data_IF_921178230660
#
_entry.id   IF_921178230660
#
_cell.length_a   1.000
_cell.length_b   1.000
_cell.length_c   1.000
_cell.angle_alpha   90.00
_cell.angle_beta   90.00
_cell.angle_gamma   90.00
#
_symmetry.space_group_name_H-M   'P 1'
#
loop_
_entity.id
_entity.type
_entity.pdbx_description
1 polymer ?
#
# COMPACT_ATOMS: atom_id res chain seq x y z
N UNK A 1 -1.10 0.00 -1.97
CA UNK A 1 -0.25 -0.95 -1.48
C UNK A 1 -0.25 -1.39 -2.90
N UNK A 2 0.90 -1.36 -3.78
CA UNK A 2 1.17 -1.92 -4.95
C UNK A 2 2.56 -2.63 -5.18
N UNK A 3 1.99 -4.04 -5.98
CA UNK A 3 2.82 -4.97 -5.84
C UNK A 3 3.57 -4.64 -6.69
N UNK A 4 3.93 -4.16 -7.84
CA UNK A 4 5.36 -3.95 -8.75
C UNK A 4 4.78 -2.65 -10.09
N UNK A 5 6.08 -2.21 -10.19
CA UNK A 5 5.53 -0.87 -11.08
C UNK A 5 5.99 -0.59 -12.51
N UNK A 6 5.54 -2.27 -13.17
CA UNK A 6 6.61 -2.50 -14.54
C UNK A 6 5.45 -1.82 -15.18
N UNK A 7 5.79 -0.25 -15.49
CA UNK A 7 5.12 0.48 -16.02
C UNK A 7 4.03 0.18 -16.30
N UNK A 8 3.22 0.24 -15.45
CA UNK A 8 1.15 -0.01 -15.05
C UNK A 8 1.09 1.36 -15.49
N UNK A 9 0.75 1.83 -16.46
CA UNK A 9 0.38 3.41 -16.77
C UNK A 9 -1.20 3.66 -15.94
N UNK A 10 -1.91 2.38 -15.78
CA UNK A 10 -3.10 2.69 -15.40
C UNK A 10 -3.22 3.61 -13.95
N UNK A 11 -1.90 2.69 -12.78
CA UNK A 11 -2.15 2.88 -11.62
C UNK A 11 -0.75 4.47 -11.43
N UNK A 12 -0.32 4.35 -12.44
CA UNK A 12 1.12 5.26 -12.17
C UNK A 12 0.50 6.90 -12.61
N UNK A 13 -0.70 6.82 -14.09
CA UNK A 13 -1.88 8.16 -14.11
C UNK A 13 -2.66 8.52 -13.14
N UNK A 14 -3.34 7.51 -13.62
CA UNK A 14 -4.94 7.45 -12.56
C UNK A 14 -4.74 7.67 -11.13
N UNK A 15 -3.95 6.93 -10.29
CA UNK A 15 -3.96 7.09 -8.98
C UNK A 15 -3.02 7.95 -8.37
N UNK A 16 -2.15 8.06 -9.09
CA UNK A 16 -0.55 8.66 -7.89
C UNK A 16 -0.17 10.18 -8.77
N UNK A 17 -0.26 10.33 -10.41
CA UNK A 17 0.05 11.83 -10.87
C UNK A 17 -1.14 11.96 -11.25
N UNK A 18 -2.53 11.89 -11.35
CA UNK A 18 -3.86 12.36 -11.02
C UNK A 18 -4.29 13.12 -9.91
N UNK A 19 -3.57 12.32 -8.84
CA UNK A 19 -4.30 12.28 -7.48
C UNK A 19 -3.12 13.95 -7.29
N UNK A 20 -1.78 13.99 -7.17
CA UNK A 20 -0.66 15.19 -7.29
C UNK A 20 -1.48 16.22 -8.07
N UNK A 21 -1.91 15.85 -9.64
CA UNK A 21 -2.54 17.15 -10.51
C UNK A 21 -3.44 17.75 -9.57
N UNK A 22 -4.56 16.87 -8.95
CA UNK A 22 -5.70 17.44 -8.38
C UNK A 22 -5.86 18.47 -7.19
N UNK A 23 -4.89 18.35 -6.70
CA UNK A 23 -4.50 20.00 -6.03
C UNK A 23 -3.95 21.03 -6.35
N UNK A 24 -4.65 22.05 -7.24
CA UNK A 24 -4.10 23.29 -7.38
C UNK A 24 -2.86 23.71 -6.68
N UNK A 25 -2.85 23.66 -5.63
CA UNK A 25 -1.67 24.47 -4.86
C UNK A 25 -0.58 23.93 -4.23
N UNK A 26 -0.82 21.93 -4.62
CA UNK A 26 0.39 21.13 -3.71
C UNK A 26 0.40 19.86 -4.65
N UNK A 27 1.09 20.27 -6.41
CA UNK A 27 1.31 19.08 -7.08
C UNK A 27 2.68 18.53 -7.15
N UNK A 28 2.94 17.91 -6.00
CA UNK A 28 4.14 17.60 -5.17
C UNK A 28 4.32 16.06 -5.30
N UNK A 29 4.90 14.98 -5.33
CA UNK A 29 5.17 14.01 -5.38
C UNK A 29 6.75 13.75 -4.62
N UNK A 30 6.92 13.08 -3.61
CA UNK A 30 8.35 12.52 -2.76
C UNK A 30 8.52 10.94 -3.29
N UNK A 31 9.61 10.64 -3.56
CA UNK A 31 10.26 9.25 -3.55
C UNK A 31 11.03 8.93 -2.92
N UNK A 32 11.09 8.19 -1.94
CA UNK A 32 11.55 7.80 -0.92
C UNK A 32 12.53 5.89 -1.12
N UNK A 33 13.81 5.91 -1.81
CA UNK A 33 14.03 4.57 -2.41
C UNK A 33 15.08 4.29 -0.99
N UNK A 34 14.54 4.10 0.28
CA UNK A 34 15.24 3.89 1.22
C UNK A 34 15.23 2.29 1.73
N UNK A 35 14.63 1.77 1.22
CA UNK A 35 14.57 -0.19 0.67
C UNK A 35 15.72 -0.47 0.37
N UNK A 36 16.05 -0.03 -1.01
CA UNK A 36 17.70 -0.03 -1.67
C UNK A 36 18.68 0.04 -0.80
N UNK A 37 19.93 -0.78 -0.82
CA UNK A 37 20.81 -1.01 -0.03
C UNK A 37 21.97 0.50 -0.28
N UNK A 38 22.58 0.30 -1.69
CA UNK A 38 23.76 1.01 -1.65
C UNK A 38 23.03 1.97 -2.54
N UNK A 39 23.61 3.68 -2.84
CA UNK A 39 23.34 4.67 -3.38
C UNK A 39 23.12 4.49 -5.07
N UNK A 40 24.08 4.18 -5.67
CA UNK A 40 23.77 3.15 -7.27
C UNK A 40 22.08 2.74 -7.32
N UNK A 41 21.47 1.71 -6.26
CA UNK A 41 20.48 1.37 -6.18
C UNK A 41 19.78 2.27 -5.68
N UNK A 42 19.51 3.14 -4.79
CA UNK A 42 18.72 4.12 -4.74
C UNK A 42 18.30 5.37 -6.09
N UNK A 43 19.55 5.74 -6.54
CA UNK A 43 19.40 6.35 -7.85
C UNK A 43 18.31 5.39 -9.32
N UNK A 44 18.63 3.81 -9.12
CA UNK A 44 18.18 3.22 -10.34
C UNK A 44 17.11 3.12 -9.55
N UNK A 45 16.16 2.99 -8.80
CA UNK A 45 15.13 3.20 -8.13
C UNK A 45 14.52 4.14 -8.63
N UNK A 46 14.83 5.15 -8.25
CA UNK A 46 14.24 6.76 -8.65
C UNK A 46 14.20 6.84 -9.79
N UNK A 47 15.43 6.49 -10.39
CA UNK A 47 15.42 6.83 -12.17
C UNK A 47 14.20 6.01 -12.94
N UNK A 48 13.75 4.74 -12.49
CA UNK A 48 12.60 3.94 -12.94
C UNK A 48 10.99 4.96 -13.10
N UNK A 49 11.03 5.99 -11.95
CA UNK A 49 9.83 6.39 -11.80
C UNK A 49 10.21 8.37 -12.36
N UNK A 50 11.45 8.68 -12.19
CA UNK A 50 11.57 10.05 -12.46
C UNK A 50 11.09 9.96 -14.41
N UNK A 51 11.50 9.36 -14.72
CA UNK A 51 11.21 9.25 -16.06
C UNK A 51 9.52 9.53 -16.73
N UNK A 52 9.42 9.25 -15.94
CA UNK A 52 7.95 8.91 -16.15
C UNK A 52 6.99 10.16 -15.73
N UNK A 53 7.36 10.72 -14.54
CA UNK A 53 6.79 11.69 -14.04
C UNK A 53 7.08 13.11 -14.33
N UNK A 54 8.40 13.34 -15.18
CA UNK A 54 9.12 14.36 -16.51
C UNK A 54 7.88 14.76 -17.27
N UNK A 55 7.24 13.48 -18.06
CA UNK A 55 6.37 14.05 -18.66
C UNK A 55 4.73 14.98 -18.22
N UNK A 56 5.02 15.00 -16.99
CA UNK A 56 3.80 15.95 -16.43
C UNK A 56 4.60 17.20 -15.57
N UNK A 57 5.37 17.42 -15.95
CA UNK A 57 6.02 18.60 -15.49
C UNK A 57 5.59 19.86 -16.25
N UNK A 58 4.72 19.64 -17.05
CA UNK A 58 4.38 21.10 -17.99
C UNK A 58 2.68 21.24 -17.47
N UNK A 59 2.72 20.37 -16.57
CA UNK A 59 1.15 20.41 -15.87
C UNK A 59 1.40 20.96 -14.27
N UNK A 60 2.60 21.66 -14.05
CA UNK A 60 2.87 21.58 -12.68
C UNK A 60 3.33 20.08 -11.85
N UNK A 61 3.65 19.25 -12.26
CA UNK A 61 3.85 18.17 -11.16
C UNK A 61 5.86 18.60 -11.08
N UNK A 62 5.66 18.63 -9.81
CA UNK A 62 6.99 18.90 -8.92
C UNK A 62 7.40 16.93 -8.23
N UNK A 63 8.23 16.17 -8.91
CA UNK A 63 8.18 14.99 -8.04
C UNK A 63 9.60 15.31 -7.98
N UNK A 64 10.24 14.74 -6.61
CA UNK A 64 11.83 14.69 -5.99
C UNK A 64 12.08 13.45 -5.19
N UNK A 65 12.84 12.68 -5.11
CA UNK A 65 13.74 11.87 -4.67
C UNK A 65 14.02 12.62 -3.09
N UNK A 66 14.29 11.10 -2.11
CA UNK A 66 15.16 11.69 -0.84
C UNK A 66 16.11 10.35 -0.70
N UNK A 67 16.95 10.39 -0.77
CA UNK A 67 17.95 9.38 -0.40
C UNK A 67 18.52 9.22 0.73
N UNK A 68 18.75 8.02 1.45
CA UNK A 68 19.27 7.30 2.54
C UNK A 68 20.81 7.46 2.22
N UNK A 69 21.34 8.19 3.51
CA UNK A 69 22.84 8.27 3.92
C UNK A 69 23.03 7.90 4.74
N UNK A 70 24.50 7.67 4.72
CA UNK A 70 25.07 7.12 6.75
C UNK A 70 25.56 8.35 7.23
N UNK A 71 25.62 9.11 6.10
CA UNK A 71 26.03 10.71 6.63
C UNK A 71 24.97 12.18 6.30
N UNK A 72 23.75 11.13 6.82
CA UNK A 72 22.29 12.60 7.22
C UNK A 72 22.85 13.24 8.21
N UNK A 73 22.74 14.61 8.38
CA UNK A 73 22.55 15.39 9.36
C UNK A 73 21.19 15.93 9.72
N UNK A 74 20.79 16.07 11.14
CA UNK A 74 19.61 17.06 11.65
C UNK A 74 18.60 17.65 10.39
N UNK A 75 19.29 18.65 10.44
CA UNK A 75 18.44 19.81 9.23
C UNK A 75 18.46 19.23 7.62
N UNK A 76 19.15 17.90 7.11
CA UNK A 76 18.69 17.30 6.03
C UNK A 76 17.44 16.12 6.99
N UNK A 77 17.44 15.38 7.69
CA UNK A 77 16.00 15.14 8.15
C UNK A 77 15.19 16.11 8.60
N UNK A 78 15.15 17.01 9.10
CA UNK A 78 13.97 18.35 9.01
C UNK A 78 13.46 18.81 7.96
N UNK A 79 14.42 18.64 6.64
CA UNK A 79 13.81 18.81 5.45
C UNK A 79 13.16 17.70 5.06
N UNK A 80 13.45 16.79 4.93
CA UNK A 80 12.35 15.68 5.08
C UNK A 80 11.70 15.26 5.61
N UNK A 81 11.56 15.52 6.67
CA UNK A 81 9.47 15.19 7.85
C UNK A 81 9.22 16.49 7.43
N UNK A 82 9.62 17.63 6.65
CA UNK A 82 9.00 19.02 6.34
C UNK A 82 8.64 18.20 4.88
N UNK A 83 8.85 17.89 4.34
CA UNK A 83 8.71 17.57 2.88
C UNK A 83 7.55 16.47 3.12
N UNK A 84 7.56 15.64 3.67
CA UNK A 84 6.64 14.48 4.18
C UNK A 84 5.26 14.46 4.97
N UNK A 85 5.68 16.09 5.40
CA UNK A 85 3.89 16.26 5.93
C UNK A 85 3.58 17.38 4.70
N UNK A 86 4.28 18.04 4.31
CA UNK A 86 3.61 18.86 3.12
C UNK A 86 3.17 18.09 1.81
N UNK A 87 4.36 17.37 1.25
CA UNK A 87 3.81 16.98 -0.22
C UNK A 87 2.46 15.83 -0.14
N UNK A 88 1.91 16.14 -1.60
CA UNK A 88 0.51 15.66 -1.57
C UNK A 88 0.73 14.17 -1.40
N UNK A 89 1.77 13.59 -2.24
CA UNK A 89 2.05 11.96 -2.80
C UNK A 89 3.36 11.82 -2.37
N UNK A 90 3.74 10.36 -1.05
CA UNK A 90 4.68 10.22 -0.62
C UNK A 90 4.82 8.35 -1.27
N UNK A 91 5.89 8.12 -2.27
CA UNK A 91 6.32 6.68 -2.39
C UNK A 91 7.37 6.16 -1.50
N UNK A 92 7.37 4.78 -1.06
CA UNK A 92 8.29 4.11 -0.58
C UNK A 92 8.22 3.64 -1.61
N UNK A 93 9.76 3.46 -2.19
CA UNK A 93 10.06 2.19 -2.86
C UNK A 93 10.19 0.78 -2.80
N UNK A 94 10.31 0.10 -3.72
CA UNK A 94 11.27 -1.36 -3.71
C UNK A 94 12.17 -1.66 -2.91
N UNK A 95 12.11 -3.12 -3.26
CA UNK A 95 13.46 -3.15 -2.22
C UNK A 95 13.69 -4.29 -0.94
N UNK A 96 14.37 -4.01 0.02
CA UNK A 96 14.12 -4.59 1.40
C UNK A 96 13.46 -4.75 1.83
N UNK A 97 12.62 -5.01 2.36
CA UNK A 97 11.21 -4.72 3.31
C UNK A 97 11.84 -4.10 5.04
N UNK A 98 13.10 -5.22 5.28
CA UNK A 98 13.28 -4.96 6.62
C UNK A 98 13.74 -3.88 6.50
N UNK A 99 15.01 -3.53 6.11
CA UNK A 99 15.88 -2.54 5.74
C UNK A 99 15.60 -1.34 5.71
N UNK A 100 14.42 -0.95 4.44
CA UNK A 100 13.55 0.43 4.70
C UNK A 100 13.20 0.51 6.45
N UNK A 101 12.08 -0.21 6.47
CA UNK A 101 11.77 -0.18 8.21
C UNK A 101 12.58 0.00 9.39
N UNK A 102 14.06 -0.53 9.12
CA UNK A 102 14.93 -0.19 10.16
C UNK A 102 15.46 1.99 9.49
N UNK A 103 15.61 2.30 8.57
CA UNK A 103 15.95 3.01 8.25
C UNK A 103 14.86 4.05 8.34
N UNK A 104 13.23 3.96 8.12
CA UNK A 104 12.56 4.91 8.66
C UNK A 104 12.18 4.81 10.00
N UNK A 105 12.69 4.26 10.95
CA UNK A 105 12.30 4.29 12.52
C UNK A 105 13.57 4.94 12.84
N UNK A 106 14.73 4.80 12.37
CA UNK A 106 16.23 5.33 12.91
C UNK A 106 15.93 6.80 12.43
N UNK A 107 15.70 7.45 10.99
CA UNK A 107 15.13 8.67 10.93
C UNK A 107 14.61 9.66 12.24
N UNK A 108 13.49 8.98 13.22
CA UNK A 108 13.01 9.03 14.47
C UNK A 108 13.83 9.21 15.14
N UNK A 109 14.24 7.84 15.53
CA UNK A 109 15.08 7.57 16.97
C UNK A 109 16.20 8.31 16.90
N UNK A 110 17.18 8.53 15.84
CA UNK A 110 18.25 9.03 15.73
C UNK A 110 18.19 10.49 16.07
N UNK A 111 17.41 11.29 15.52
CA UNK A 111 17.74 12.42 15.47
C UNK A 111 16.28 13.66 16.45
N UNK A 112 15.36 12.83 16.43
CA UNK A 112 14.08 12.95 17.51
C UNK A 112 14.13 12.14 18.57
N UNK A 113 14.54 11.30 19.05
CA UNK A 113 14.44 10.23 20.21
C UNK A 113 13.13 9.20 20.08
N UNK A 114 12.57 9.19 18.92
CA UNK A 114 11.20 8.84 18.48
C UNK A 114 11.15 8.08 17.51
N UNK A 115 11.44 6.51 17.85
CA UNK A 115 11.43 6.01 16.98
C UNK A 115 9.88 5.45 15.81
N UNK A 116 8.84 6.13 16.46
CA UNK A 116 7.71 6.05 15.48
C UNK A 116 7.31 7.40 15.06
N UNK A 117 8.10 8.28 14.92
CA UNK A 117 7.79 9.89 14.55
C UNK A 117 7.60 9.38 12.73
N UNK A 118 7.88 8.68 12.28
CA UNK A 118 7.55 8.68 10.35
C UNK A 118 6.38 7.86 10.71
N UNK A 119 6.30 7.05 10.86
CA UNK A 119 4.73 5.82 11.24
C UNK A 119 4.10 7.06 11.51
N UNK A 120 3.63 8.00 12.54
CA UNK A 120 2.65 8.84 12.54
C UNK A 120 2.26 9.85 11.89
N UNK A 121 3.32 10.42 11.46
CA UNK A 121 3.36 11.35 9.97
C UNK A 121 2.55 10.81 9.11
N UNK A 122 2.72 9.34 8.45
CA UNK A 122 2.23 8.95 7.40
C UNK A 122 0.77 8.66 7.73
N UNK A 123 0.23 8.48 9.27
CA UNK A 123 -1.14 8.26 9.72
C UNK A 123 -1.71 9.63 9.72
N UNK A 124 -1.32 10.65 10.13
CA UNK A 124 -1.46 11.91 9.62
C UNK A 124 -1.69 12.66 8.49
N UNK A 125 -0.85 12.32 7.57
CA UNK A 125 -1.05 12.32 6.11
C UNK A 125 -2.61 11.29 6.16
N UNK A 126 -2.33 10.36 6.22
CA UNK A 126 -3.87 9.73 5.62
C UNK A 126 -5.17 10.61 6.31
N UNK A 127 -5.01 10.91 7.06
CA UNK A 127 -6.22 11.32 8.02
C UNK A 127 -6.06 12.58 7.46
N UNK A 128 -5.10 13.42 6.90
CA UNK A 128 -5.85 14.57 6.02
C UNK A 128 -6.12 14.08 4.87
N UNK A 129 -6.29 13.26 4.31
CA UNK A 129 -6.35 12.72 2.90
C UNK A 129 -5.54 12.79 1.62
N UNK A 130 -3.86 13.02 2.11
CA UNK A 130 -2.98 12.58 1.26
C UNK A 130 -2.45 11.33 0.84
N UNK A 131 -2.21 11.23 -0.25
CA UNK A 131 -1.63 9.76 -0.75
C UNK A 131 -0.44 9.39 -0.44
N UNK A 132 -0.61 8.13 0.38
CA UNK A 132 1.08 7.50 0.57
C UNK A 132 0.86 5.76 -0.67
N UNK A 133 2.17 5.55 -1.54
CA UNK A 133 1.79 4.76 -2.26
C UNK A 133 3.42 3.95 -1.83
N UNK A 134 3.40 2.42 -1.70
CA UNK A 134 4.24 1.88 -1.58
C UNK A 134 4.43 0.53 -2.83
N UNK A 135 5.83 0.54 -3.30
CA UNK A 135 5.50 -0.48 -3.86
C UNK A 135 6.32 -1.62 -3.74
N UNK A 136 6.21 -2.81 -3.89
CA UNK A 136 7.06 -3.71 -3.23
C UNK A 136 7.13 -4.04 -2.06
N UNK A 137 8.78 -3.79 -1.73
CA UNK A 137 9.49 -3.38 -0.44
C UNK A 137 8.10 -2.50 0.32
N UNK A 138 7.91 -1.76 -0.60
CA UNK A 138 6.97 -0.50 0.41
C UNK A 138 5.66 -0.61 0.58
N UNK A 139 4.98 -1.47 -0.52
CA UNK A 139 3.73 -2.02 -0.52
C UNK A 139 3.44 -3.16 0.53
N UNK A 140 4.67 -3.64 1.42
CA UNK A 140 4.51 -4.69 2.18
C UNK A 140 4.49 -3.87 3.39
N UNK A 141 5.78 -2.38 3.74
CA UNK A 141 5.42 -1.79 4.62
C UNK A 141 4.12 -1.49 4.92
N UNK A 142 3.37 -0.79 4.11
CA UNK A 142 2.22 -0.23 4.27
C UNK A 142 1.28 -1.30 5.43
N UNK A 143 1.39 -2.33 4.90
CA UNK A 143 0.55 -3.36 5.28
C UNK A 143 0.82 -3.15 7.39
N UNK A 144 0.22 -4.38 7.76
CA UNK A 144 -0.18 -4.61 9.21
C UNK A 144 1.45 -4.85 9.45
N UNK A 145 2.18 -6.21 8.79
CA UNK A 145 3.19 -6.86 8.91
C UNK A 145 4.24 -6.68 7.79
N UNK A 146 5.26 -6.99 7.67
CA UNK A 146 6.19 -7.12 6.52
C UNK A 146 6.25 -8.81 6.07
N UNK A 147 6.19 -8.97 4.40
CA UNK A 147 5.86 -10.27 4.38
C UNK A 147 7.40 -11.32 4.75
N UNK A 148 8.72 -10.56 5.11
CA UNK A 148 9.67 -11.43 5.96
C UNK A 148 9.71 -11.67 7.50
N UNK A 149 8.72 -11.05 7.75
CA UNK A 149 8.04 -11.46 9.59
C UNK A 149 8.84 -12.69 10.10
N UNK A 150 8.47 -14.02 9.58
CA UNK A 150 9.22 -14.84 9.83
C UNK A 150 10.69 -15.52 9.73
N UNK A 151 10.99 -14.76 9.19
CA UNK A 151 12.63 -14.62 8.92
C UNK A 151 13.48 -14.41 10.49
N UNK A 152 14.17 -14.96 11.27
CA UNK A 152 15.12 -15.40 12.12
C UNK A 152 15.57 -13.89 13.08
N UNK A 153 16.09 -13.12 11.51
CA UNK A 153 16.84 -11.84 11.35
C UNK A 153 15.90 -10.89 12.19
N UNK A 154 14.45 -10.95 11.66
CA UNK A 154 13.23 -9.59 11.74
C UNK A 154 13.14 -9.91 12.99
N UNK A 155 13.40 -8.66 14.23
CA UNK A 155 12.97 -8.83 15.47
C UNK A 155 11.52 -7.31 15.59
N UNK A 156 11.31 -7.21 14.79
CA UNK A 156 10.40 -6.00 14.95
C UNK A 156 9.32 -6.60 13.70
N UNK A 157 8.00 -7.16 13.06
CA UNK A 157 7.78 -7.49 11.92
C UNK A 157 6.84 -6.39 11.24
N UNK A 158 6.29 -5.73 12.09
CA UNK A 158 5.38 -4.52 12.15
C UNK A 158 5.48 -3.43 10.74
N UNK A 159 4.79 -3.19 10.03
CA UNK A 159 4.37 -2.63 9.13
C UNK A 159 3.87 -1.19 9.72
N UNK A 160 3.46 -0.31 8.78
CA UNK A 160 2.84 0.93 9.26
C UNK A 160 1.56 0.65 9.53
N UNK A 161 0.70 -0.25 9.14
CA UNK A 161 -0.42 -0.41 9.24
C UNK A 161 -1.35 0.72 8.87
N UNK A 162 -1.12 1.50 7.58
CA UNK A 162 -1.71 2.48 6.30
C UNK A 162 -2.62 1.25 5.72
N UNK A 163 -2.52 0.31 5.97
CA UNK A 163 -3.56 -0.64 5.78
C UNK A 163 -3.52 -1.71 6.67
N UNK A 164 -4.48 -1.11 7.71
CA UNK A 164 -4.83 -2.04 8.65
C UNK A 164 -5.30 -3.19 8.88
N UNK A 165 -4.65 -4.24 9.52
CA UNK A 165 -4.85 -5.65 9.50
C UNK A 165 -5.27 -6.39 7.60
N UNK A 166 -4.24 -6.00 7.47
CA UNK A 166 -3.75 -6.47 6.19
C UNK A 166 -2.74 -7.29 5.69
N UNK A 167 -2.27 -7.99 5.09
CA UNK A 167 -1.44 -9.08 4.83
C UNK A 167 -1.36 -9.11 3.43
N UNK A 168 -0.09 -8.97 2.46
CA UNK A 168 0.00 -9.63 1.43
C UNK A 168 1.27 -10.39 0.71
N UNK A 169 1.28 -11.29 0.13
CA UNK A 169 2.26 -11.95 -0.87
C UNK A 169 2.21 -10.84 -2.16
N UNK A 170 3.35 -10.75 -2.32
CA UNK A 170 3.88 -9.78 -3.61
C UNK A 170 3.81 -10.61 -4.49
N UNK A 171 3.96 -10.04 -6.09
CA UNK A 171 4.49 -11.00 -6.97
C UNK A 171 3.91 -11.94 -7.31
N UNK A 172 2.40 -12.28 -6.72
CA UNK A 172 1.77 -13.82 -6.59
C UNK A 172 1.78 -14.03 -8.23
N UNK A 173 1.95 -15.41 -8.02
CA UNK A 173 1.52 -16.37 -9.58
C UNK A 173 0.70 -17.29 -9.31
N UNK A 174 0.20 -18.08 -10.13
CA UNK A 174 -0.55 -18.88 -10.43
C UNK A 174 0.19 -20.39 -9.59
N UNK A 175 -0.63 -20.79 -8.80
CA UNK A 175 0.24 -21.71 -7.97
C UNK A 175 0.97 -21.23 -6.64
N UNK A 176 0.63 -20.05 -6.29
CA UNK A 176 1.32 -19.21 -4.98
C UNK A 176 0.33 -19.22 -3.91
N UNK A 177 -1.01 -20.28 -4.26
CA UNK A 177 -1.84 -19.83 -3.44
C UNK A 177 -2.09 -20.33 -2.23
N UNK A 178 -1.41 -21.41 -1.80
CA UNK A 178 -1.03 -21.40 -0.59
C UNK A 178 0.24 -20.84 0.30
N UNK A 179 0.78 -19.79 -0.26
CA UNK A 179 1.49 -18.94 0.47
C UNK A 179 0.94 -17.74 1.11
N UNK A 180 -0.51 -17.35 0.31
CA UNK A 180 -1.75 -16.61 0.94
C UNK A 180 -2.32 -17.42 2.29
N UNK A 181 -2.51 -18.50 2.00
CA UNK A 181 -3.39 -19.63 2.97
C UNK A 181 -2.13 -19.66 4.38
N UNK A 182 -0.73 -19.58 4.07
CA UNK A 182 -0.06 -19.83 4.84
C UNK A 182 -0.37 -18.58 5.95
N UNK A 183 -0.22 -17.16 5.37
CA UNK A 183 -0.21 -16.30 5.88
C UNK A 183 -1.63 -15.88 6.85
N UNK A 184 -2.70 -16.30 6.03
CA UNK A 184 -4.14 -16.12 6.89
C UNK A 184 -3.73 -17.38 8.11
N UNK A 185 -3.33 -18.80 7.81
CA UNK A 185 -3.38 -19.28 9.08
C UNK A 185 -2.60 -18.47 10.18
N UNK A 186 -1.76 -18.14 10.50
CA UNK A 186 -0.32 -17.69 10.78
C UNK A 186 -0.98 -16.06 11.65
N UNK A 187 -1.73 -15.38 10.37
CA UNK A 187 -2.19 -14.24 11.22
C UNK A 187 -3.72 -14.15 11.43
N UNK A 188 -5.07 -14.97 12.15
CA UNK A 188 -5.48 -15.04 11.81
C UNK A 188 -6.83 -13.45 11.60
N UNK A 189 -6.37 -12.34 12.74
CA UNK A 189 -6.68 -11.40 12.53
C UNK A 189 -6.64 -9.96 11.43
N UNK A 190 -5.98 -10.53 10.49
CA UNK A 190 -5.48 -10.32 9.26
C UNK A 190 -6.28 -10.58 7.89
N UNK A 191 -5.94 -9.80 7.01
CA UNK A 191 -7.18 -10.29 5.75
C UNK A 191 -5.64 -10.53 4.63
N UNK A 192 -5.53 -11.62 4.15
CA UNK A 192 -4.43 -12.07 3.33
C UNK A 192 -4.69 -11.81 2.25
N UNK A 193 -3.58 -11.07 1.66
CA UNK A 193 -3.96 -10.95 -0.36
C UNK A 193 -2.89 -11.38 -0.78
N UNK A 194 -2.83 -12.19 -2.19
CA UNK A 194 -2.19 -12.23 -3.07
C UNK A 194 -2.20 -11.30 -4.43
N UNK A 195 -0.90 -10.62 -4.39
CA UNK A 195 -1.08 -9.62 -5.21
C UNK A 195 -0.21 -9.80 -6.75
N UNK A 196 -0.99 -9.91 -7.77
CA UNK A 196 -0.16 -10.41 -8.89
C UNK A 196 0.74 -8.91 -9.24
N UNK A 197 1.59 -8.88 -10.29
CA UNK A 197 2.43 -7.82 -10.99
C UNK A 197 1.43 -6.94 -11.57
N UNK A 198 1.75 -5.63 -11.43
CA UNK A 198 0.40 -4.70 -12.13
C UNK A 198 -0.64 -4.47 -11.24
N UNK A 199 -0.88 -4.87 -9.96
CA UNK A 199 -1.96 -4.79 -9.35
C UNK A 199 -1.12 -4.37 -8.45
N UNK A 200 -2.68 -3.93 -7.30
CA UNK A 200 -2.79 -2.94 -6.13
C UNK A 200 -3.69 -2.99 -5.09
N UNK A 201 -3.72 -2.20 -4.14
CA UNK A 201 -5.00 -2.12 -3.08
C UNK A 201 -5.14 -0.91 -2.99
N UNK A 202 -6.22 -0.04 -3.01
CA UNK A 202 -6.27 1.19 -2.66
C UNK A 202 -7.10 0.89 -1.49
N UNK A 203 -6.27 1.38 -0.32
CA UNK A 203 -6.87 1.07 1.20
C UNK A 203 -7.65 3.19 1.63
N UNK A 204 -8.47 2.82 2.13
CA UNK A 204 -9.03 4.03 2.32
C UNK A 204 -9.57 3.66 4.38
N UNK A 205 -8.84 4.53 5.21
CA UNK A 205 -9.79 3.96 6.33
C UNK A 205 -9.77 5.08 7.47
N UNK A 206 -10.79 5.13 8.46
CA UNK A 206 -10.54 6.17 9.42
C UNK A 206 -11.66 5.24 10.77
N UNK A 207 -11.75 6.33 11.82
CA UNK A 207 -12.70 6.21 12.80
C UNK A 207 -14.26 6.42 12.34
N UNK A 208 -15.26 5.77 12.61
CA UNK A 208 -16.57 6.09 12.89
C UNK A 208 -16.79 6.85 14.24
N UNK A 209 -17.94 7.49 14.36
CA UNK A 209 -18.47 8.11 15.59
C UNK A 209 -18.55 7.00 16.70
N UNK A 210 -18.81 6.01 16.74
CA UNK A 210 -19.01 4.78 17.07
C UNK A 210 -17.70 4.04 18.28
N UNK A 211 -16.67 4.48 17.61
CA UNK A 211 -15.41 4.03 17.86
C UNK A 211 -14.49 3.02 17.03
N UNK A 212 -15.34 2.17 16.38
CA UNK A 212 -15.05 1.52 15.29
C UNK A 212 -14.47 1.76 14.06
N UNK A 213 -13.62 1.02 13.48
CA UNK A 213 -12.75 1.82 12.44
C UNK A 213 -13.28 0.98 11.02
N UNK A 214 -13.20 2.13 9.99
CA UNK A 214 -14.26 1.72 8.98
C UNK A 214 -12.76 1.29 7.63
N UNK A 215 -12.91 0.32 6.85
CA UNK A 215 -11.80 0.27 6.02
C UNK A 215 -12.38 -0.11 4.69
N UNK A 216 -12.65 0.73 3.30
CA UNK A 216 -12.60 0.70 2.22
C UNK A 216 -11.15 0.20 1.54
N UNK A 217 -11.40 -1.02 0.49
CA UNK A 217 -10.21 -1.76 -0.38
C UNK A 217 -10.70 -1.54 -1.46
N UNK A 218 -10.62 -0.64 -2.33
CA UNK A 218 -10.95 -1.29 -3.38
C UNK A 218 -9.43 -1.84 -4.69
N UNK A 219 -9.75 -2.66 -5.45
CA UNK A 219 -8.84 -3.84 -5.88
C UNK A 219 -8.50 -3.01 -7.56
N UNK A 220 -7.52 -3.51 -7.24
CA UNK A 220 -6.71 -2.98 -8.69
C UNK A 220 -5.93 -3.58 -9.33
N UNK A 221 -6.12 -3.63 -11.08
CA UNK A 221 -5.71 -4.80 -11.82
C UNK A 221 -5.42 -3.89 -13.43
N UNK A 222 -4.08 -3.31 -13.38
CA UNK A 222 -3.76 -2.99 -14.82
C UNK A 222 -3.68 -4.29 -15.89
N UNK A 223 -5.17 -4.35 -16.50
CA UNK A 223 -4.91 -5.32 -17.62
C UNK A 223 -4.43 -4.26 -19.12
N UNK A 224 -4.63 -2.76 -19.17
CA UNK A 224 -4.13 -2.36 -20.42
C UNK A 224 -2.78 -2.12 -20.93
N UNK A 225 -1.69 -3.02 -20.35
CA UNK A 225 -1.14 -3.53 -20.76
C UNK A 225 -0.50 -4.36 -21.76
N UNK A 226 -0.28 -4.56 -22.55
CA UNK A 226 -0.29 -6.07 -23.81
C UNK A 226 1.43 -5.92 -24.31
N UNK A 227 2.18 -5.55 -23.10
CA UNK A 227 3.66 -5.63 -24.05
C UNK A 227 3.91 -6.86 -23.66
N UNK A 228 4.76 -7.49 -24.23
CA UNK A 228 5.32 -9.21 -23.81
C UNK A 228 6.13 -8.85 -22.43
N UNK A 229 6.39 -9.62 -21.82
CA UNK A 229 7.42 -9.75 -20.58
C UNK A 229 9.11 -9.93 -20.98
N UNK A 230 9.64 -9.02 -20.50
CA UNK A 230 10.91 -9.47 -20.85
C UNK A 230 11.68 -9.48 -19.47
N UNK A 231 13.05 -9.55 -19.69
CA UNK A 231 13.73 -9.70 -18.27
C UNK A 231 13.38 -8.64 -17.40
N UNK A 232 12.71 -7.49 -17.61
CA UNK A 232 13.03 -5.73 -16.93
C UNK A 232 11.49 -5.86 -16.45
N UNK A 233 9.93 -6.43 -17.29
CA UNK A 233 9.18 -5.97 -17.17
C UNK A 233 8.35 -7.63 -16.64
N UNK A 234 8.05 -7.76 -15.04
CA UNK A 234 7.41 -8.92 -14.89
C UNK A 234 6.12 -8.41 -14.86
N UNK A 235 5.03 -9.08 -15.80
CA UNK A 235 3.50 -8.54 -16.07
C UNK A 235 2.40 -9.72 -15.48
N UNK A 236 1.65 -9.01 -14.84
CA UNK A 236 0.46 -9.75 -14.73
C UNK A 236 0.15 -10.78 -15.88
N UNK A 237 0.20 -12.15 -15.71
CA UNK A 237 -0.29 -12.52 -16.60
C UNK A 237 -2.19 -12.54 -17.10
N UNK A 238 -2.92 -12.41 -18.17
CA UNK A 238 -3.52 -12.32 -18.28
C UNK A 238 -4.68 -12.70 -17.79
N UNK A 239 -5.53 -12.55 -17.01
CA UNK A 239 -6.66 -12.91 -16.62
C UNK A 239 -6.48 -13.61 -15.15
N UNK A 240 -5.36 -13.16 -14.69
CA UNK A 240 -5.03 -13.08 -12.89
C UNK A 240 -5.89 -11.85 -12.69
N UNK A 241 -6.43 -12.45 -11.11
CA UNK A 241 -7.28 -11.85 -10.26
C UNK A 241 -6.10 -11.40 -8.89
N UNK A 242 -6.71 -11.00 -7.84
CA UNK A 242 -6.23 -10.32 -6.17
C UNK A 242 -6.78 -11.97 -5.59
N UNK A 243 -6.33 -12.88 -5.30
CA UNK A 243 -6.78 -13.76 -4.61
C UNK A 243 -6.34 -13.75 -2.92
N UNK A 244 -7.90 -13.41 -2.37
CA UNK A 244 -7.56 -13.64 -1.16
C UNK A 244 -7.95 -15.06 -0.34
N UNK A 245 -7.58 -15.33 1.19
CA UNK A 245 -7.71 -16.57 1.97
C UNK A 245 -8.39 -16.20 3.47
N UNK A 246 -8.81 -16.93 4.00
CA UNK A 246 -9.33 -16.32 5.39
C UNK A 246 -8.42 -17.99 5.89
N UNK A 247 -8.36 -17.73 7.74
CA UNK A 247 -7.89 -19.08 8.07
C UNK A 247 -9.00 -20.23 7.77
N UNK A 248 -10.37 -19.99 8.02
CA UNK A 248 -11.55 -20.80 8.00
C UNK A 248 -11.22 -21.33 5.99
N UNK A 249 -10.83 -21.11 5.56
CA UNK A 249 -10.14 -22.00 4.20
C UNK A 249 -11.21 -21.03 2.89
N UNK A 250 -12.16 -19.97 4.03
CA UNK A 250 -12.45 -19.19 2.81
C UNK A 250 -12.21 -18.35 1.68
N UNK A 251 -12.93 -18.03 0.20
CA UNK A 251 -11.11 -17.72 -0.79
C UNK A 251 -12.39 -16.68 -2.07
N UNK A 252 -12.03 -15.75 -1.56
CA UNK A 252 -12.05 -14.74 -2.95
C UNK A 252 -11.54 -14.59 -3.62
N UNK A 253 -11.68 -14.38 -4.73
CA UNK A 253 -10.94 -13.67 -6.09
C UNK A 253 -11.53 -12.35 -6.52
N UNK A 254 -10.87 -11.25 -6.52
CA UNK A 254 -11.03 -10.13 -6.95
C UNK A 254 -10.76 -9.48 -8.51
N UNK A 255 -11.37 -8.88 -9.19
CA UNK A 255 -11.51 -8.35 -10.55
C UNK A 255 -10.45 -6.76 -10.16
N UNK A 256 -10.58 -5.96 -11.08
CA UNK A 256 -10.42 -4.64 -10.95
C UNK A 256 -11.51 -3.86 -11.18
N UNK A 257 -11.66 -2.94 -9.57
CA UNK A 257 -12.48 -2.55 -9.66
C UNK A 257 -13.64 -2.49 -8.43
N UNK A 258 -13.79 -3.74 -8.31
CA UNK A 258 -14.15 -4.65 -6.76
C UNK A 258 -13.99 -4.33 -5.56
N UNK A 259 -14.77 -4.26 -4.10
CA UNK A 259 -13.92 -3.83 -3.38
C UNK A 259 -14.43 -4.52 -2.31
N UNK A 260 -14.02 -4.27 -1.23
CA UNK A 260 -14.21 -4.86 0.06
C UNK A 260 -14.43 -3.40 0.92
N UNK A 261 -15.38 -4.09 1.67
CA UNK A 261 -15.77 -2.56 2.77
C UNK A 261 -15.60 -3.37 4.34
N UNK A 262 -14.99 -3.23 5.26
CA UNK A 262 -14.47 -3.36 6.83
C UNK A 262 -15.08 -2.97 7.70
N UNK A 263 -15.90 -3.32 9.03
CA UNK A 263 -15.94 -2.53 10.16
C UNK A 263 -15.10 -3.29 11.20
N UNK A 264 -14.56 -2.85 12.10
CA UNK A 264 -13.62 -3.03 12.81
C UNK A 264 -13.76 -2.81 14.21
N UNK A 265 -13.97 -3.36 15.31
CA UNK A 265 -13.22 -3.03 16.43
C UNK A 265 -11.66 -2.64 16.72
N UNK A 266 -11.40 -1.89 17.30
CA UNK A 266 -9.42 -1.39 17.84
C UNK A 266 -8.58 -2.53 18.53
N UNK A 267 -10.10 -3.08 19.25
CA UNK A 267 -9.29 -4.74 19.74
C UNK A 267 -9.33 -5.96 18.80
N UNK A 268 -9.67 -5.95 17.34
CA UNK A 268 -10.27 -6.67 16.72
C UNK A 268 -10.92 -7.81 16.78
N UNK A 269 -11.95 -7.60 18.24
CA UNK A 269 -13.02 -8.71 18.71
C UNK A 269 -14.45 -8.05 17.45
N UNK A 270 -14.46 -7.34 17.50
CA UNK A 270 -15.56 -7.07 16.21
C UNK A 270 -15.30 -6.78 14.97
N UNK A 271 -15.67 -7.64 13.64
CA UNK A 271 -15.83 -7.51 12.15
C UNK A 271 -16.42 -8.10 11.50
N UNK A 272 -17.41 -7.11 10.66
CA UNK A 272 -18.09 -6.85 9.63
C UNK A 272 -17.07 -6.92 8.64
N UNK A 273 -17.67 -7.45 7.55
CA UNK A 273 -17.04 -7.22 5.93
C UNK A 273 -18.13 -7.49 4.87
N UNK A 274 -18.22 -6.82 4.11
CA UNK A 274 -19.12 -7.06 2.83
C UNK A 274 -17.57 -6.86 0.98
N UNK A 275 -18.53 -7.80 0.67
CA UNK A 275 -18.11 -7.50 -0.91
C UNK A 275 -18.50 -6.72 -1.78
N UNK A 276 -18.04 -6.19 -2.37
CA UNK A 276 -18.91 -5.78 -3.82
C UNK A 276 -18.37 -5.66 -5.20
N UNK A 277 -18.87 -6.39 -6.09
CA UNK A 277 -18.61 -6.91 -7.09
C UNK A 277 -19.59 -6.20 -8.19
N UNK A 278 -19.69 -5.49 -9.30
CA UNK A 278 -20.80 -4.68 -9.84
C UNK A 278 -21.56 -3.89 -9.04
N UNK A 279 -22.94 -4.40 -9.46
CA UNK A 279 -24.02 -3.42 -8.05
C UNK A 279 -24.35 -4.53 -7.17
N UNK A 280 -23.83 -5.60 -6.86
CA UNK A 280 -24.18 -6.63 -6.09
C UNK A 280 -22.71 -6.35 -4.35
N UNK A 281 -23.46 -6.37 -3.32
CA UNK A 281 -22.95 -6.00 -2.13
C UNK A 281 -23.34 -7.62 -1.57
N UNK A 282 -22.50 -8.28 -1.05
CA UNK A 282 -22.62 -9.88 -0.28
C UNK A 282 -21.88 -9.29 0.95
N UNK A 283 -22.61 -10.15 2.18
CA UNK A 283 -22.00 -9.88 3.40
C UNK A 283 -20.76 -11.17 3.46
N UNK A 284 -19.69 -10.97 3.58
CA UNK A 284 -18.29 -11.53 3.68
C UNK A 284 -18.59 -12.80 4.20
N UNK A 285 -19.08 -13.12 5.40
CA UNK A 285 -19.29 -14.04 6.40
C UNK A 285 -19.76 -15.00 6.20
N UNK A 286 -21.34 -14.66 5.27
CA UNK A 286 -22.54 -15.28 5.25
C UNK A 286 -23.06 -15.78 3.47
N UNK A 287 -22.10 -15.15 2.71
CA UNK A 287 -21.64 -15.02 1.32
C UNK A 287 -23.13 -14.87 0.64
N UNK A 288 -24.13 -14.29 1.34
CA UNK A 288 -25.76 -14.07 0.85
C UNK A 288 -25.71 -12.15 0.77
N UNK A 289 -26.33 -11.88 -0.10
CA UNK A 289 -27.34 -10.95 -0.55
C UNK A 289 -26.92 -9.74 0.89
N UNK A 290 -25.98 -8.69 0.58
CA UNK A 290 -26.53 -7.94 2.08
C UNK A 290 -27.68 -7.34 2.10
N UNK A 291 -28.19 -6.63 2.95
CA UNK A 291 -29.57 -5.77 3.47
C UNK A 291 -29.33 -4.70 2.59
N UNK A 292 -27.96 -4.06 2.71
CA UNK A 292 -27.35 -2.57 2.52
C UNK A 292 -27.42 -2.99 0.79
N UNK A 293 -27.52 -1.40 0.75
CA UNK A 293 -27.40 -0.91 -1.30
C UNK A 293 -26.37 0.09 -1.23
N UNK A 294 -25.50 0.81 -0.31
CA UNK A 294 -24.40 1.11 -0.78
C UNK A 294 -22.79 1.11 0.40
N UNK A 295 -22.22 1.64 -0.03
CA UNK A 295 -21.33 1.70 0.89
C UNK A 295 -21.11 3.04 2.48
N UNK A 296 -22.22 3.98 1.90
CA UNK A 296 -22.94 5.33 2.95
C UNK A 296 -23.69 4.56 3.72
N UNK A 297 -24.23 3.57 3.22
CA UNK A 297 -25.67 2.95 4.10
C UNK A 297 -24.89 1.81 4.74
N UNK A 298 -23.82 1.02 4.54
CA UNK A 298 -23.44 0.17 5.67
C UNK A 298 -22.74 1.13 6.76
N UNK A 299 -21.64 2.04 6.31
CA UNK A 299 -21.35 2.73 7.26
C UNK A 299 -22.20 3.60 8.31
N UNK A 300 -23.25 4.41 7.90
CA UNK A 300 -23.95 4.90 8.89
C UNK A 300 -24.87 4.25 9.74
N UNK A 301 -24.94 2.59 9.26
CA UNK A 301 -25.43 1.03 10.41
C UNK A 301 -24.53 0.50 11.53
N UNK A 302 -23.03 1.48 10.89
CA UNK A 302 -22.29 0.73 12.58
C UNK A 302 -21.44 1.75 12.88
#
# INVERSE_FOLDING_TARGET
VYSSHNRCEYIHREWIVERALRNPYNKTILYLPMSMGEKHQQDYSWSTFSWYFNNFTQYGLYAIPFFWSDNLRKQDVDLLFDYLRNYEVVILGGGNSFLGMQRYRALGEVFYSDSNLFVRILHERQSEGKLTVGFSAGADQLCEYISCMFSPSVHNPYGFSLARNVVTTLHHEWGQEGDIYNLAQNLPHCMAFGLPNDSGLAVDQDYLPSGNIWQIIEFLIDCSWDLPQDGWHIKTRRGMKIEHFYPDGRHWSFNGGDKMVRVMSTDNRYKKAWIIQGSSILDYWTQKFSEFSSIEEILANH
#
